data_IF_091183318604
#
_entry.id   IF_091183318604
#
_cell.length_a   1.000
_cell.length_b   1.000
_cell.length_c   1.000
_cell.angle_alpha   90.00
_cell.angle_beta   90.00
_cell.angle_gamma   90.00
#
_symmetry.space_group_name_H-M   'P 1'
#
loop_
_entity.id
_entity.type
_entity.pdbx_description
1 polymer ?
2 non-polymer ?
3 non-polymer ?
4 water ?
#
# COMPACT_ATOMS: atom_id res chain seq x y z
N UNK A 4 15.32 9.96 6.40
CA UNK A 4 15.24 10.43 4.98
C UNK A 4 13.83 10.74 4.46
N UNK A 5 12.83 10.60 5.32
CA UNK A 5 11.44 10.76 4.89
C UNK A 5 11.19 12.18 4.38
N UNK A 6 10.65 12.31 3.18
CA UNK A 6 10.32 13.63 2.57
C UNK A 6 9.30 14.35 3.41
N UNK A 7 9.59 15.56 3.90
CA UNK A 7 8.55 16.25 4.67
C UNK A 7 7.38 16.71 3.78
N UNK A 8 6.16 16.61 4.30
CA UNK A 8 4.98 17.08 3.57
C UNK A 8 3.95 17.57 4.56
N UNK A 9 3.04 18.43 4.11
CA UNK A 9 1.91 18.66 5.02
C UNK A 9 1.12 17.37 5.27
N UNK A 10 0.35 17.38 6.35
CA UNK A 10 -0.54 16.30 6.68
C UNK A 10 -1.91 16.53 6.02
N UNK A 11 -2.36 15.49 5.32
CA UNK A 11 -3.71 15.40 4.79
C UNK A 11 -4.44 14.26 5.53
N UNK A 12 -5.53 14.63 6.20
CA UNK A 12 -6.38 13.65 6.86
C UNK A 12 -7.36 13.09 5.87
N UNK A 13 -7.38 11.76 5.79
CA UNK A 13 -8.38 11.01 5.06
C UNK A 13 -9.21 10.33 6.13
N UNK A 14 -10.39 10.90 6.41
CA UNK A 14 -11.13 10.53 7.61
C UNK A 14 -10.19 10.76 8.78
N UNK A 15 -10.08 9.76 9.65
CA UNK A 15 -9.18 9.84 10.80
C UNK A 15 -7.71 9.50 10.49
N UNK A 16 -7.41 9.08 9.25
CA UNK A 16 -6.07 8.62 8.91
C UNK A 16 -5.21 9.76 8.36
N UNK A 17 -4.12 10.14 9.08
CA UNK A 17 -3.24 11.19 8.60
C UNK A 17 -2.24 10.62 7.60
N UNK A 18 -2.09 11.28 6.46
CA UNK A 18 -1.14 10.93 5.41
C UNK A 18 -0.15 12.06 5.31
N UNK A 19 1.14 11.76 5.33
CA UNK A 19 2.16 12.77 5.11
C UNK A 19 3.46 12.42 5.80
N UNK A 20 4.47 13.24 5.58
CA UNK A 20 5.84 12.93 6.03
C UNK A 20 6.02 12.71 7.52
N UNK A 21 5.11 13.25 8.33
CA UNK A 21 5.12 13.07 9.77
C UNK A 21 4.43 11.79 10.24
N UNK A 22 3.93 10.97 9.32
CA UNK A 22 3.04 9.88 9.69
C UNK A 22 3.44 8.58 9.02
N UNK A 23 3.07 7.43 9.63
CA UNK A 23 3.32 6.16 8.97
C UNK A 23 2.73 6.09 7.56
N UNK A 24 3.45 5.42 6.67
CA UNK A 24 2.97 5.22 5.30
C UNK A 24 1.75 4.34 5.37
N UNK A 25 0.64 4.84 4.82
CA UNK A 25 -0.65 4.20 4.96
C UNK A 25 -0.91 3.22 3.83
N UNK A 26 -1.39 2.04 4.19
CA UNK A 26 -1.77 1.04 3.21
C UNK A 26 -3.21 1.26 2.80
N UNK A 27 -3.44 1.26 1.49
CA UNK A 27 -4.79 1.30 0.98
C UNK A 27 -5.05 0.28 -0.11
N UNK A 28 -6.32 0.17 -0.50
CA UNK A 28 -6.75 -0.82 -1.45
C UNK A 28 -8.02 -0.32 -2.11
N UNK A 29 -8.57 -1.11 -3.01
CA UNK A 29 -9.77 -0.76 -3.74
C UNK A 29 -10.63 -1.99 -3.87
N UNK A 30 -11.93 -1.79 -3.76
CA UNK A 30 -12.90 -2.85 -3.93
C UNK A 30 -13.00 -3.25 -5.42
N UNK A 31 -13.49 -4.46 -5.65
CA UNK A 31 -13.82 -4.89 -7.02
C UNK A 31 -15.26 -5.40 -7.20
N UNK A 32 -16.11 -5.08 -6.23
CA UNK A 32 -17.52 -5.42 -6.31
C UNK A 32 -18.22 -4.28 -7.00
N UNK A 33 -19.39 -4.56 -7.63
CA UNK A 33 -20.16 -3.42 -8.11
C UNK A 33 -20.61 -2.56 -6.93
N UNK A 34 -20.33 -1.27 -7.00
CA UNK A 34 -20.60 -0.36 -5.88
C UNK A 34 -22.10 -0.32 -5.59
N UNK A 35 -22.92 -0.47 -6.63
CA UNK A 35 -24.37 -0.52 -6.48
C UNK A 35 -24.84 -1.69 -5.61
N UNK A 36 -24.05 -2.75 -5.52
CA UNK A 36 -24.36 -3.87 -4.63
C UNK A 36 -23.84 -3.54 -3.23
N UNK A 37 -24.75 -3.03 -2.40
CA UNK A 37 -24.43 -2.51 -1.09
C UNK A 37 -23.92 -3.61 -0.17
N UNK A 38 -24.59 -4.75 -0.16
CA UNK A 38 -24.21 -5.86 0.71
C UNK A 38 -22.80 -6.37 0.33
N UNK A 39 -22.57 -6.61 -0.96
CA UNK A 39 -21.28 -7.13 -1.39
C UNK A 39 -20.14 -6.13 -1.16
N UNK A 40 -20.40 -4.85 -1.44
CA UNK A 40 -19.37 -3.82 -1.30
C UNK A 40 -19.06 -3.54 0.17
N UNK A 41 -20.09 -3.47 1.01
CA UNK A 41 -19.90 -3.28 2.44
C UNK A 41 -19.04 -4.41 3.03
N UNK A 42 -19.36 -5.64 2.66
CA UNK A 42 -18.62 -6.81 3.13
C UNK A 42 -17.15 -6.75 2.70
N UNK A 43 -16.90 -6.36 1.47
CA UNK A 43 -15.53 -6.33 1.00
C UNK A 43 -14.75 -5.18 1.63
N UNK A 44 -15.41 -4.03 1.83
CA UNK A 44 -14.76 -2.92 2.54
C UNK A 44 -14.30 -3.38 3.90
N UNK A 45 -15.18 -4.06 4.64
CA UNK A 45 -14.84 -4.60 5.96
C UNK A 45 -13.71 -5.64 5.90
N UNK A 46 -13.77 -6.52 4.92
CA UNK A 46 -12.75 -7.55 4.69
C UNK A 46 -11.39 -6.90 4.47
N UNK A 47 -11.34 -5.89 3.61
CA UNK A 47 -10.08 -5.22 3.29
C UNK A 47 -9.53 -4.46 4.48
N UNK A 48 -10.42 -3.77 5.18
CA UNK A 48 -10.04 -3.03 6.38
C UNK A 48 -9.49 -3.98 7.45
N UNK A 49 -10.14 -5.11 7.63
CA UNK A 49 -9.68 -6.09 8.62
C UNK A 49 -8.31 -6.69 8.29
N UNK A 50 -8.02 -6.79 6.99
CA UNK A 50 -6.73 -7.28 6.50
C UNK A 50 -5.61 -6.26 6.63
N UNK A 51 -5.98 -5.01 6.85
CA UNK A 51 -5.02 -3.95 7.08
C UNK A 51 -5.10 -2.78 6.13
N UNK A 52 -6.12 -2.71 5.29
CA UNK A 52 -6.32 -1.54 4.45
C UNK A 52 -6.86 -0.38 5.31
N UNK A 53 -6.01 0.60 5.57
CA UNK A 53 -6.34 1.71 6.43
C UNK A 53 -7.31 2.69 5.76
N UNK A 54 -7.25 2.75 4.44
CA UNK A 54 -8.16 3.52 3.57
C UNK A 54 -8.67 2.56 2.49
N UNK A 55 -9.95 2.69 2.12
CA UNK A 55 -10.51 1.87 1.05
C UNK A 55 -11.17 2.74 -0.02
N UNK A 56 -10.77 2.48 -1.25
CA UNK A 56 -11.32 3.19 -2.41
C UNK A 56 -12.38 2.35 -3.06
N UNK A 57 -13.40 3.02 -3.59
CA UNK A 57 -14.43 2.33 -4.38
C UNK A 57 -14.83 3.18 -5.59
N UNK A 58 -15.16 2.50 -6.68
CA UNK A 58 -15.48 3.21 -7.90
C UNK A 58 -16.88 3.81 -7.74
N UNK A 59 -17.04 5.06 -8.16
CA UNK A 59 -18.35 5.71 -8.16
C UNK A 59 -18.57 6.14 -9.59
N UNK A 60 -19.04 5.19 -10.40
CA UNK A 60 -18.99 5.31 -11.85
C UNK A 60 -20.28 5.77 -12.52
N UNK A 61 -21.40 5.59 -11.83
CA UNK A 61 -22.70 5.98 -12.38
C UNK A 61 -23.65 6.32 -11.23
N UNK A 62 -24.88 6.64 -11.57
CA UNK A 62 -25.86 7.13 -10.60
C UNK A 62 -26.21 6.05 -9.57
N UNK A 63 -26.29 4.80 -9.99
CA UNK A 63 -26.61 3.71 -9.07
C UNK A 63 -25.50 3.52 -8.04
N UNK A 64 -24.25 3.63 -8.49
CA UNK A 64 -23.12 3.59 -7.57
C UNK A 64 -23.21 4.72 -6.56
N UNK A 65 -23.49 5.92 -7.05
CA UNK A 65 -23.53 7.11 -6.20
C UNK A 65 -24.62 7.01 -5.14
N UNK A 66 -25.78 6.50 -5.50
CA UNK A 66 -26.87 6.36 -4.55
C UNK A 66 -26.59 5.30 -3.48
N UNK A 67 -25.72 4.35 -3.80
CA UNK A 67 -25.35 3.30 -2.86
C UNK A 67 -24.35 3.76 -1.78
N UNK A 68 -23.52 4.76 -2.10
CA UNK A 68 -22.42 5.14 -1.21
C UNK A 68 -22.89 5.56 0.19
N UNK A 69 -23.94 6.40 0.29
CA UNK A 69 -24.42 6.75 1.63
C UNK A 69 -24.86 5.56 2.47
N UNK A 70 -25.49 4.57 1.86
CA UNK A 70 -25.92 3.38 2.60
C UNK A 70 -24.73 2.52 3.02
N UNK A 71 -23.74 2.35 2.14
CA UNK A 71 -22.50 1.66 2.49
C UNK A 71 -21.87 2.31 3.73
N UNK A 72 -21.68 3.62 3.69
CA UNK A 72 -21.11 4.34 4.82
C UNK A 72 -21.91 4.15 6.12
N UNK A 73 -23.23 4.24 6.02
CA UNK A 73 -24.12 4.03 7.17
C UNK A 73 -23.90 2.65 7.79
N UNK A 74 -23.81 1.62 6.95
CA UNK A 74 -23.61 0.27 7.44
C UNK A 74 -22.26 0.10 8.11
N UNK A 75 -21.21 0.69 7.55
CA UNK A 75 -19.89 0.66 8.15
C UNK A 75 -19.90 1.28 9.54
N UNK A 76 -20.48 2.47 9.64
CA UNK A 76 -20.59 3.17 10.92
C UNK A 76 -21.40 2.40 11.98
N UNK A 77 -22.43 1.68 11.54
CA UNK A 77 -23.28 0.91 12.43
C UNK A 77 -22.50 -0.22 13.11
N UNK A 78 -21.40 -0.65 12.50
CA UNK A 78 -20.55 -1.58 13.23
C UNK A 78 -19.26 -1.02 13.76
N UNK A 79 -19.23 0.30 13.90
CA UNK A 79 -18.12 0.97 14.55
C UNK A 79 -16.89 0.97 13.68
N UNK A 80 -17.05 0.68 12.39
CA UNK A 80 -15.93 0.63 11.47
C UNK A 80 -15.68 1.99 10.86
N UNK A 81 -14.58 2.64 11.27
CA UNK A 81 -14.27 4.02 10.87
C UNK A 81 -13.39 4.15 9.62
N UNK A 82 -13.53 3.22 8.69
CA UNK A 82 -12.63 3.09 7.57
C UNK A 82 -12.99 4.20 6.58
N UNK A 83 -12.01 5.05 6.27
CA UNK A 83 -12.30 6.10 5.28
C UNK A 83 -12.48 5.56 3.87
N UNK A 84 -13.41 6.19 3.15
CA UNK A 84 -13.78 5.82 1.79
C UNK A 84 -13.34 6.87 0.79
N UNK A 85 -12.65 6.42 -0.25
CA UNK A 85 -12.25 7.28 -1.34
C UNK A 85 -13.14 6.93 -2.52
N UNK A 86 -13.73 7.94 -3.12
CA UNK A 86 -14.52 7.73 -4.30
C UNK A 86 -13.71 7.96 -5.55
N UNK A 87 -13.70 6.97 -6.44
CA UNK A 87 -12.97 7.03 -7.69
C UNK A 87 -13.91 7.51 -8.80
N UNK A 88 -13.63 8.68 -9.35
CA UNK A 88 -14.45 9.30 -10.35
C UNK A 88 -13.76 9.38 -11.70
N UNK A 89 -14.48 9.02 -12.75
CA UNK A 89 -14.02 9.21 -14.13
C UNK A 89 -15.14 9.67 -15.04
N UNK A 90 -14.86 10.64 -15.89
CA UNK A 90 -15.75 11.12 -16.94
C UNK A 90 -16.90 11.98 -16.45
N UNK A 91 -17.68 11.44 -15.52
CA UNK A 91 -18.89 12.11 -15.00
C UNK A 91 -18.84 12.51 -13.51
N UNK A 92 -17.65 12.65 -12.94
CA UNK A 92 -17.51 12.93 -11.54
C UNK A 92 -18.19 14.21 -11.14
N UNK A 93 -18.08 15.21 -11.98
CA UNK A 93 -18.70 16.47 -11.72
C UNK A 93 -20.21 16.30 -11.68
N UNK A 94 -20.80 15.51 -12.54
CA UNK A 94 -22.27 15.33 -12.55
C UNK A 94 -22.72 14.58 -11.30
N UNK A 95 -21.99 13.53 -10.93
CA UNK A 95 -22.40 12.70 -9.80
C UNK A 95 -22.29 13.45 -8.48
N UNK A 96 -21.21 14.20 -8.29
CA UNK A 96 -21.02 14.95 -7.05
C UNK A 96 -22.07 16.05 -6.92
N UNK A 97 -22.40 16.71 -8.05
CA UNK A 97 -23.46 17.73 -8.12
C UNK A 97 -24.82 17.15 -7.78
N UNK A 98 -25.18 16.05 -8.44
CA UNK A 98 -26.52 15.48 -8.36
C UNK A 98 -26.78 14.73 -7.05
N UNK A 99 -25.74 14.14 -6.45
CA UNK A 99 -25.88 13.31 -5.24
C UNK A 99 -25.05 13.82 -4.06
N UNK A 100 -25.48 14.94 -3.44
CA UNK A 100 -24.69 15.54 -2.35
C UNK A 100 -24.52 14.64 -1.12
N UNK A 101 -25.47 13.73 -0.88
CA UNK A 101 -25.33 12.76 0.21
C UNK A 101 -24.13 11.81 -0.02
N UNK A 102 -23.90 11.42 -1.27
CA UNK A 102 -22.72 10.66 -1.64
C UNK A 102 -21.46 11.48 -1.42
N UNK A 103 -21.45 12.73 -1.89
CA UNK A 103 -20.29 13.59 -1.71
C UNK A 103 -19.91 13.76 -0.25
N UNK A 104 -20.91 13.86 0.62
CA UNK A 104 -20.71 14.08 2.03
C UNK A 104 -20.27 12.78 2.71
N UNK A 105 -20.72 11.65 2.18
CA UNK A 105 -20.44 10.34 2.77
C UNK A 105 -19.00 9.90 2.53
N UNK A 106 -18.45 10.26 1.37
CA UNK A 106 -17.07 9.94 1.05
C UNK A 106 -16.14 10.72 1.97
N UNK A 107 -14.94 10.18 2.17
CA UNK A 107 -13.92 10.86 2.95
C UNK A 107 -12.83 11.52 2.07
N UNK A 109 -12.11 12.48 -2.47
CA UNK A 109 -12.46 12.33 -3.89
C UNK A 109 -11.18 12.11 -4.68
N UNK A 110 -11.20 11.14 -5.60
CA UNK A 110 -10.12 10.97 -6.57
C UNK A 110 -10.57 11.54 -7.90
N UNK A 111 -9.75 12.45 -8.43
CA UNK A 111 -9.90 13.05 -9.75
C UNK A 111 -8.75 12.55 -10.64
N UNK A 112 -9.07 12.19 -11.88
CA UNK A 112 -8.04 11.91 -12.88
C UNK A 112 -8.05 13.02 -13.92
N UNK A 113 -6.96 13.79 -14.01
CA UNK A 113 -6.97 14.91 -14.94
C UNK A 113 -7.01 14.49 -16.41
N UNK A 114 -6.89 13.20 -16.69
CA UNK A 114 -7.09 12.67 -18.04
C UNK A 114 -8.47 12.10 -18.36
N UNK A 115 -9.38 12.10 -17.38
CA UNK A 115 -10.74 11.61 -17.63
C UNK A 115 -11.78 12.67 -17.23
N UNK A 116 -11.46 13.92 -17.49
CA UNK A 116 -12.35 15.03 -17.11
C UNK A 116 -13.28 15.39 -18.26
N UNK A 117 -12.86 15.03 -19.46
CA UNK A 117 -13.58 15.40 -20.67
C UNK A 117 -12.66 15.98 -21.72
N UNK A 118 -13.26 16.71 -22.67
CA UNK A 118 -12.61 17.09 -23.91
C UNK A 118 -12.39 18.60 -23.97
N UNK A 119 -11.15 19.00 -24.26
CA UNK A 119 -10.79 20.42 -24.44
C UNK A 119 -11.20 21.40 -23.35
N UNK A 120 -12.13 22.27 -23.66
CA UNK A 120 -12.55 23.35 -22.75
C UNK A 120 -13.33 22.82 -21.56
N UNK A 121 -14.07 21.74 -21.78
CA UNK A 121 -14.91 21.14 -20.74
C UNK A 121 -14.10 20.61 -19.56
N UNK A 122 -12.86 20.16 -19.79
CA UNK A 122 -11.94 19.69 -18.73
C UNK A 122 -11.84 20.66 -17.56
N UNK A 123 -11.50 21.91 -17.88
CA UNK A 123 -11.31 22.95 -16.88
C UNK A 123 -12.57 23.21 -16.05
N UNK A 124 -13.73 23.22 -16.71
CA UNK A 124 -15.02 23.40 -16.02
C UNK A 124 -15.25 22.25 -15.06
N UNK A 125 -15.11 21.03 -15.57
CA UNK A 125 -15.40 19.85 -14.77
C UNK A 125 -14.47 19.75 -13.59
N UNK A 126 -13.19 20.03 -13.82
CA UNK A 126 -12.20 20.03 -12.76
C UNK A 126 -12.58 21.04 -11.66
N UNK A 127 -12.83 22.27 -12.07
CA UNK A 127 -13.22 23.32 -11.12
C UNK A 127 -14.45 22.96 -10.30
N UNK A 128 -15.46 22.38 -10.94
CA UNK A 128 -16.69 21.99 -10.22
C UNK A 128 -16.40 20.96 -9.12
N UNK A 129 -15.57 19.97 -9.42
CA UNK A 129 -15.25 18.93 -8.43
C UNK A 129 -14.43 19.50 -7.27
N UNK A 130 -13.47 20.37 -7.58
CA UNK A 130 -12.67 21.03 -6.56
C UNK A 130 -13.57 21.95 -5.71
N UNK A 131 -14.46 22.71 -6.36
CA UNK A 131 -15.47 23.52 -5.66
C UNK A 131 -16.24 22.70 -4.62
N UNK A 132 -16.73 21.53 -5.03
CA UNK A 132 -17.49 20.68 -4.12
C UNK A 132 -16.62 20.18 -2.95
N UNK A 133 -15.41 19.73 -3.25
CA UNK A 133 -14.48 19.31 -2.19
C UNK A 133 -14.24 20.44 -1.19
N UNK A 134 -14.01 21.65 -1.71
CA UNK A 134 -13.80 22.83 -0.84
C UNK A 134 -15.03 23.13 0.02
N UNK A 135 -16.22 23.09 -0.58
CA UNK A 135 -17.48 23.35 0.16
C UNK A 135 -17.68 22.35 1.28
N UNK A 136 -17.27 21.12 1.04
CA UNK A 136 -17.50 20.05 2.01
C UNK A 136 -16.29 19.72 2.89
N UNK A 137 -15.18 20.40 2.67
CA UNK A 137 -13.97 20.16 3.47
C UNK A 137 -13.31 18.82 3.19
N UNK A 138 -13.54 18.28 2.01
CA UNK A 138 -12.94 17.01 1.62
C UNK A 138 -11.56 17.13 0.96
N UNK A 139 -10.69 16.19 1.26
CA UNK A 139 -9.44 16.06 0.51
C UNK A 139 -9.65 15.46 -0.88
N UNK A 140 -8.67 15.65 -1.75
CA UNK A 140 -8.72 15.20 -3.12
C UNK A 140 -7.41 14.55 -3.50
N UNK A 141 -7.45 13.47 -4.25
CA UNK A 141 -6.24 12.99 -4.85
C UNK A 141 -6.35 13.39 -6.29
N UNK A 142 -5.33 14.04 -6.78
CA UNK A 142 -5.22 14.24 -8.19
C UNK A 142 -4.32 13.12 -8.66
N UNK A 143 -4.91 12.16 -9.35
CA UNK A 143 -4.19 10.98 -9.75
C UNK A 143 -4.15 10.82 -11.25
N UNK A 144 -2.98 11.04 -11.81
CA UNK A 144 -2.79 10.80 -13.21
C UNK A 144 -2.36 9.34 -13.42
N UNK A 145 -2.67 8.82 -14.57
CA UNK A 145 -2.29 7.46 -14.91
C UNK A 145 -1.96 7.46 -16.40
N UNK A 146 -0.90 6.78 -16.79
CA UNK A 146 -0.50 6.82 -18.18
C UNK A 146 -1.47 6.09 -19.13
N UNK A 147 -2.37 5.31 -18.56
CA UNK A 147 -3.43 4.69 -19.31
C UNK A 147 -4.51 5.66 -19.78
N UNK A 148 -4.49 6.83 -19.21
CA UNK A 148 -5.50 7.85 -19.47
C UNK A 148 -4.85 9.23 -19.49
N UNK A 149 -3.79 9.37 -20.28
CA UNK A 149 -3.06 10.61 -20.33
C UNK A 149 -3.77 11.63 -21.22
N UNK A 150 -3.93 12.83 -20.69
CA UNK A 150 -4.44 14.01 -21.39
C UNK A 150 -3.75 14.19 -22.77
N UNK A 151 -4.48 13.93 -23.87
CA UNK A 151 -3.85 13.97 -25.20
C UNK A 151 -3.41 15.36 -25.64
N UNK A 152 -4.10 16.41 -25.20
CA UNK A 152 -3.74 17.78 -25.57
C UNK A 152 -2.40 18.16 -24.92
N UNK A 153 -2.22 17.75 -23.67
CA UNK A 153 -0.98 18.01 -22.97
C UNK A 153 0.16 17.24 -23.61
N UNK A 154 -0.14 16.03 -24.08
CA UNK A 154 0.88 15.22 -24.73
C UNK A 154 1.34 15.91 -26.00
N UNK A 155 0.41 16.44 -26.79
CA UNK A 155 0.81 17.14 -28.02
C UNK A 155 1.66 18.37 -27.69
N UNK A 156 1.28 19.10 -26.65
CA UNK A 156 2.02 20.31 -26.28
C UNK A 156 3.46 19.95 -26.00
N UNK A 157 3.66 18.90 -25.21
CA UNK A 157 5.01 18.48 -24.82
C UNK A 157 5.78 17.78 -25.94
N UNK A 158 5.07 17.14 -26.86
CA UNK A 158 5.71 16.59 -28.06
C UNK A 158 6.31 17.71 -28.91
N UNK A 159 5.58 18.83 -29.01
CA UNK A 159 6.03 20.00 -29.77
C UNK A 159 7.23 20.68 -29.06
N UNK A 160 7.14 20.86 -27.74
CA UNK A 160 8.26 21.37 -26.97
C UNK A 160 9.50 20.51 -27.21
N UNK A 161 9.31 19.20 -27.21
CA UNK A 161 10.43 18.27 -27.38
C UNK A 161 11.07 18.34 -28.79
N UNK A 162 10.22 18.47 -29.80
CA UNK A 162 10.69 18.60 -31.18
C UNK A 162 11.56 19.85 -31.41
N UNK A 163 11.36 20.87 -30.59
CA UNK A 163 12.15 22.11 -30.68
C UNK A 163 13.51 21.98 -29.98
N UNK A 164 13.72 20.91 -29.23
CA UNK A 164 14.95 20.78 -28.47
C UNK A 164 16.13 20.54 -29.39
N UNK A 165 17.32 21.07 -29.04
CA UNK A 165 18.50 20.73 -29.83
C UNK A 165 18.69 19.20 -29.99
N UNK A 166 18.55 18.45 -28.89
CA UNK A 166 18.49 16.98 -28.94
C UNK A 166 17.16 16.49 -28.36
N UNK A 167 16.17 16.24 -29.25
CA UNK A 167 14.89 15.73 -28.78
C UNK A 167 15.01 14.41 -28.00
N UNK A 168 14.22 14.28 -26.95
CA UNK A 168 14.10 13.05 -26.19
C UNK A 168 13.18 12.04 -26.90
N UNK A 169 13.21 10.80 -26.46
CA UNK A 169 12.38 9.77 -27.07
C UNK A 169 10.91 10.04 -26.79
N UNK A 170 10.03 9.47 -27.63
CA UNK A 170 8.59 9.57 -27.45
C UNK A 170 8.21 9.08 -26.06
N UNK A 171 8.85 7.98 -25.64
CA UNK A 171 8.56 7.40 -24.33
C UNK A 171 8.87 8.37 -23.19
N UNK A 172 10.01 9.03 -23.29
CA UNK A 172 10.44 10.00 -22.28
C UNK A 172 9.44 11.17 -22.20
N UNK A 173 8.96 11.62 -23.35
CA UNK A 173 7.98 12.72 -23.43
C UNK A 173 6.62 12.32 -22.83
N UNK A 174 6.19 11.08 -23.03
CA UNK A 174 5.00 10.56 -22.35
C UNK A 174 5.16 10.69 -20.84
N UNK A 175 6.33 10.34 -20.32
CA UNK A 175 6.55 10.46 -18.87
C UNK A 175 6.56 11.92 -18.43
N UNK A 176 7.17 12.79 -19.22
CA UNK A 176 7.15 14.23 -18.92
C UNK A 176 5.73 14.72 -18.82
N UNK A 177 4.90 14.29 -19.76
CA UNK A 177 3.52 14.75 -19.85
C UNK A 177 2.69 14.26 -18.68
N UNK A 178 2.96 13.04 -18.22
CA UNK A 178 2.24 12.49 -17.08
C UNK A 178 2.53 13.31 -15.83
N UNK A 179 3.81 13.60 -15.61
CA UNK A 179 4.21 14.44 -14.49
C UNK A 179 3.55 15.82 -14.61
N UNK A 180 3.59 16.39 -15.81
CA UNK A 180 3.10 17.73 -16.01
C UNK A 180 1.59 17.79 -15.76
N UNK A 181 0.89 16.72 -16.14
CA UNK A 181 -0.54 16.62 -15.92
C UNK A 181 -0.91 16.76 -14.44
N UNK A 182 -0.21 16.00 -13.62
CA UNK A 182 -0.41 16.03 -12.17
C UNK A 182 -0.02 17.40 -11.60
N UNK A 183 1.14 17.90 -12.01
CA UNK A 183 1.67 19.13 -11.43
C UNK A 183 0.78 20.31 -11.79
N UNK A 184 0.39 20.41 -13.05
CA UNK A 184 -0.50 21.51 -13.48
C UNK A 184 -1.82 21.48 -12.74
N UNK A 185 -2.41 20.29 -12.59
CA UNK A 185 -3.70 20.20 -11.89
C UNK A 185 -3.54 20.51 -10.39
N UNK A 186 -2.45 20.02 -9.78
CA UNK A 186 -2.05 20.42 -8.40
C UNK A 186 -2.02 21.94 -8.22
N UNK A 187 -1.31 22.62 -9.10
CA UNK A 187 -1.13 24.05 -9.03
C UNK A 187 -2.45 24.78 -9.21
N UNK A 188 -3.26 24.28 -10.14
CA UNK A 188 -4.58 24.83 -10.38
C UNK A 188 -5.50 24.71 -9.18
N UNK A 189 -5.47 23.56 -8.50
CA UNK A 189 -6.32 23.34 -7.31
C UNK A 189 -5.91 24.28 -6.18
N UNK A 190 -4.58 24.43 -5.98
CA UNK A 190 -4.06 25.37 -4.99
C UNK A 190 -4.51 26.81 -5.31
N UNK A 191 -4.38 27.21 -6.56
CA UNK A 191 -4.79 28.56 -6.97
C UNK A 191 -6.27 28.81 -6.75
N UNK A 192 -7.09 27.77 -6.87
CA UNK A 192 -8.55 27.87 -6.61
C UNK A 192 -8.92 27.95 -5.12
N UNK A 193 -7.94 27.70 -4.24
CA UNK A 193 -8.13 27.81 -2.79
C UNK A 193 -8.21 26.51 -1.99
N UNK A 194 -8.05 25.37 -2.66
CA UNK A 194 -8.01 24.10 -1.95
C UNK A 194 -6.70 24.05 -1.14
N UNK A 195 -6.78 23.69 0.13
CA UNK A 195 -5.61 23.82 1.00
C UNK A 195 -4.58 22.74 0.75
N UNK A 196 -3.35 23.00 1.14
CA UNK A 196 -2.28 22.01 1.06
C UNK A 196 -2.59 20.78 1.92
N UNK A 197 -3.44 20.97 2.95
CA UNK A 197 -3.85 19.85 3.80
C UNK A 197 -5.02 19.06 3.20
N UNK A 198 -5.33 19.31 1.93
CA UNK A 198 -6.44 18.63 1.26
C UNK A 198 -6.05 18.06 -0.10
N UNK A 199 -4.76 17.95 -0.39
CA UNK A 199 -4.29 17.51 -1.71
C UNK A 199 -3.19 16.44 -1.65
N UNK A 200 -3.48 15.33 -2.31
CA UNK A 200 -2.57 14.21 -2.48
C UNK A 200 -2.40 14.01 -3.97
N UNK A 201 -1.20 13.64 -4.39
CA UNK A 201 -0.94 13.42 -5.79
C UNK A 201 -0.43 12.02 -6.09
N UNK A 202 -0.81 11.52 -7.27
CA UNK A 202 -0.21 10.32 -7.85
C UNK A 202 -0.03 10.49 -9.37
N UNK A 203 0.90 9.73 -9.95
CA UNK A 203 1.14 9.73 -11.39
C UNK A 203 1.70 8.36 -11.74
N UNK A 204 0.80 7.42 -12.01
CA UNK A 204 1.17 6.02 -12.09
C UNK A 204 1.45 5.53 -13.51
N UNK A 205 2.47 4.69 -13.59
CA UNK A 205 2.82 3.95 -14.79
C UNK A 205 2.96 2.48 -14.45
N UNK A 206 3.06 1.62 -15.48
CA UNK A 206 3.07 0.16 -15.28
C UNK A 206 4.46 -0.49 -15.34
N UNK A 207 5.48 0.32 -15.57
CA UNK A 207 6.87 -0.15 -15.61
C UNK A 207 7.69 0.46 -14.47
N UNK A 208 8.37 -0.40 -13.73
CA UNK A 208 9.05 -0.02 -12.50
C UNK A 208 10.09 1.09 -12.69
N UNK A 209 10.97 1.01 -13.68
CA UNK A 209 12.00 2.04 -13.80
C UNK A 209 11.38 3.39 -14.17
N UNK A 210 10.30 3.36 -14.92
CA UNK A 210 9.60 4.59 -15.27
C UNK A 210 8.91 5.22 -14.05
N UNK A 211 8.30 4.37 -13.20
CA UNK A 211 7.67 4.85 -11.97
C UNK A 211 8.67 5.59 -11.06
N UNK A 212 9.89 5.08 -10.98
CA UNK A 212 10.91 5.70 -10.14
C UNK A 212 11.24 7.11 -10.70
N UNK A 213 11.41 7.20 -12.01
CA UNK A 213 11.65 8.50 -12.63
C UNK A 213 10.51 9.48 -12.34
N UNK A 214 9.29 9.04 -12.59
CA UNK A 214 8.11 9.88 -12.41
C UNK A 214 7.99 10.43 -10.96
N UNK A 215 8.14 9.54 -9.98
CA UNK A 215 7.93 9.94 -8.60
C UNK A 215 9.06 10.81 -8.08
N UNK A 216 10.29 10.61 -8.57
CA UNK A 216 11.37 11.54 -8.24
C UNK A 216 11.05 12.96 -8.74
N UNK A 217 10.47 13.08 -9.92
CA UNK A 217 10.05 14.38 -10.46
C UNK A 217 8.92 14.98 -9.68
N UNK A 218 7.88 14.19 -9.42
CA UNK A 218 6.76 14.63 -8.60
C UNK A 218 7.22 15.13 -7.25
N UNK A 219 8.12 14.38 -6.62
CA UNK A 219 8.60 14.73 -5.28
C UNK A 219 9.39 16.05 -5.27
N UNK A 220 10.19 16.26 -6.31
CA UNK A 220 10.97 17.50 -6.48
C UNK A 220 10.10 18.71 -6.76
N UNK A 221 9.06 18.52 -7.57
CA UNK A 221 8.33 19.65 -8.15
C UNK A 221 7.12 20.08 -7.33
N UNK A 222 6.72 19.23 -6.38
CA UNK A 222 5.57 19.49 -5.53
C UNK A 222 5.91 19.30 -4.06
N UNK A 223 5.01 19.78 -3.20
CA UNK A 223 5.14 19.62 -1.75
C UNK A 223 4.15 18.59 -1.20
N UNK A 224 3.31 18.04 -2.05
CA UNK A 224 2.19 17.24 -1.60
C UNK A 224 2.60 15.86 -1.12
N UNK A 225 1.82 15.30 -0.19
CA UNK A 225 2.03 13.88 0.01
C UNK A 225 1.68 13.12 -1.27
N UNK A 226 2.38 12.01 -1.45
CA UNK A 226 2.26 11.23 -2.66
C UNK A 226 1.68 9.85 -2.40
N UNK A 227 0.70 9.50 -3.23
CA UNK A 227 0.14 8.18 -3.29
C UNK A 227 0.92 7.43 -4.37
N UNK A 228 1.58 6.37 -3.94
CA UNK A 228 2.52 5.66 -4.77
C UNK A 228 2.00 4.28 -5.08
N UNK A 229 2.05 3.93 -6.37
CA UNK A 229 1.76 2.57 -6.78
C UNK A 229 2.16 2.31 -8.23
N UNK A 230 2.44 1.06 -8.52
CA UNK A 230 2.71 0.58 -9.87
C UNK A 230 1.38 0.11 -10.43
N UNK A 231 0.83 0.87 -11.37
CA UNK A 231 -0.49 0.54 -11.89
C UNK A 231 -0.39 -0.66 -12.81
N UNK A 232 -1.47 -1.43 -12.87
CA UNK A 232 -1.58 -2.55 -13.79
C UNK A 232 -0.40 -3.52 -13.63
N UNK A 233 -0.04 -3.85 -12.39
CA UNK A 233 1.13 -4.69 -12.09
C UNK A 233 0.94 -6.14 -12.58
N UNK A 234 -0.29 -6.60 -12.62
CA UNK A 234 -0.57 -7.90 -13.19
C UNK A 234 -0.80 -9.01 -12.18
N UNK A 235 -0.68 -10.25 -12.64
CA UNK A 235 -1.08 -11.43 -11.88
C UNK A 235 0.10 -12.14 -11.25
N UNK A 236 -0.20 -12.84 -10.16
CA UNK A 236 0.72 -13.80 -9.58
C UNK A 236 2.04 -13.23 -9.16
N UNK A 237 3.09 -14.02 -9.36
CA UNK A 237 4.43 -13.65 -8.91
C UNK A 237 4.94 -12.41 -9.66
N UNK A 238 4.65 -12.34 -10.94
CA UNK A 238 5.03 -11.16 -11.73
C UNK A 238 4.54 -9.88 -11.09
N UNK A 239 3.25 -9.86 -10.72
CA UNK A 239 2.62 -8.68 -10.13
C UNK A 239 3.24 -8.30 -8.79
N UNK A 240 3.49 -9.31 -7.97
CA UNK A 240 4.08 -9.09 -6.64
C UNK A 240 5.48 -8.54 -6.77
N UNK A 241 6.28 -9.16 -7.64
CA UNK A 241 7.69 -8.77 -7.79
C UNK A 241 7.80 -7.37 -8.39
N UNK A 242 6.99 -7.11 -9.42
CA UNK A 242 7.04 -5.82 -10.11
C UNK A 242 6.65 -4.70 -9.14
N UNK A 243 5.65 -4.94 -8.30
CA UNK A 243 5.19 -3.95 -7.37
C UNK A 243 6.28 -3.65 -6.33
N UNK A 244 6.89 -4.68 -5.75
CA UNK A 244 7.94 -4.48 -4.76
C UNK A 244 9.17 -3.80 -5.37
N UNK A 245 9.56 -4.24 -6.56
CA UNK A 245 10.71 -3.70 -7.26
C UNK A 245 10.56 -2.22 -7.60
N UNK A 246 9.33 -1.82 -7.93
CA UNK A 246 9.02 -0.43 -8.31
C UNK A 246 8.98 0.48 -7.11
N UNK A 247 8.42 -0.01 -6.00
CA UNK A 247 8.20 0.85 -4.84
C UNK A 247 9.43 1.00 -3.99
N UNK A 248 10.23 -0.06 -3.87
CA UNK A 248 11.34 -0.04 -2.93
C UNK A 248 12.35 1.06 -3.12
N UNK A 249 12.78 1.32 -4.37
CA UNK A 249 13.80 2.36 -4.53
C UNK A 249 13.29 3.72 -4.07
N UNK A 250 12.01 3.97 -4.32
CA UNK A 250 11.36 5.23 -3.90
C UNK A 250 11.18 5.29 -2.39
N UNK A 251 10.65 4.23 -1.80
CA UNK A 251 10.39 4.23 -0.37
C UNK A 251 11.68 4.33 0.41
N UNK A 252 12.73 3.68 -0.08
CA UNK A 252 14.05 3.80 0.57
C UNK A 252 14.62 5.20 0.55
N UNK A 253 14.30 5.96 -0.49
CA UNK A 253 14.68 7.37 -0.68
C UNK A 253 13.79 8.34 0.09
N UNK A 254 12.79 7.82 0.78
CA UNK A 254 11.88 8.64 1.55
C UNK A 254 10.70 9.23 0.79
N UNK A 255 10.44 8.73 -0.41
CA UNK A 255 9.35 9.21 -1.25
C UNK A 255 8.15 8.27 -1.13
N UNK A 256 6.97 8.84 -0.87
CA UNK A 256 5.71 8.10 -0.79
C UNK A 256 5.09 8.13 0.60
N UNK A 257 3.79 8.40 0.64
CA UNK A 257 3.06 8.60 1.91
C UNK A 257 1.88 7.65 2.10
N UNK A 258 1.42 7.08 0.99
CA UNK A 258 0.43 6.02 1.02
C UNK A 258 0.71 5.16 -0.22
N UNK A 259 0.50 3.86 -0.10
CA UNK A 259 0.68 2.93 -1.20
C UNK A 259 -0.57 2.06 -1.45
N UNK A 260 -0.69 1.65 -2.71
CA UNK A 260 -1.69 0.69 -3.13
C UNK A 260 -0.99 -0.24 -4.11
N UNK A 261 -1.22 -1.53 -3.94
CA UNK A 261 -0.66 -2.55 -4.81
C UNK A 261 -1.77 -3.01 -5.79
N UNK A 262 -1.49 -2.84 -7.08
CA UNK A 262 -2.46 -3.05 -8.15
C UNK A 262 -2.29 -4.42 -8.77
N UNK A 263 -2.64 -5.44 -8.00
CA UNK A 263 -2.55 -6.83 -8.46
C UNK A 263 -3.83 -7.26 -9.10
N UNK A 264 -3.70 -8.07 -10.15
CA UNK A 264 -4.84 -8.76 -10.73
C UNK A 264 -5.05 -10.06 -9.95
N UNK A 265 -6.22 -10.19 -9.29
CA UNK A 265 -6.47 -11.44 -8.61
C UNK A 265 -6.64 -12.57 -9.62
N UNK A 266 -6.09 -13.73 -9.33
CA UNK A 266 -6.48 -14.96 -10.03
C UNK A 266 -7.96 -15.24 -9.72
N UNK A 267 -8.67 -15.93 -10.64
CA UNK A 267 -10.07 -16.24 -10.35
C UNK A 267 -10.17 -16.94 -9.00
N UNK A 268 -11.07 -16.47 -8.14
CA UNK A 268 -11.23 -17.04 -6.81
C UNK A 268 -10.20 -16.64 -5.75
N UNK A 269 -9.17 -15.88 -6.14
CA UNK A 269 -8.18 -15.39 -5.18
C UNK A 269 -8.75 -14.20 -4.43
N UNK A 270 -8.50 -14.10 -3.11
CA UNK A 270 -9.13 -13.01 -2.33
C UNK A 270 -8.57 -11.63 -2.71
N UNK A 271 -9.41 -10.61 -2.66
CA UNK A 271 -8.98 -9.23 -2.96
C UNK A 271 -7.98 -8.69 -1.92
N UNK A 272 -7.93 -9.34 -0.75
CA UNK A 272 -7.02 -8.97 0.32
C UNK A 272 -5.54 -9.29 0.04
N UNK A 273 -5.26 -10.04 -1.02
CA UNK A 273 -3.86 -10.34 -1.33
C UNK A 273 -3.05 -9.06 -1.55
N UNK A 274 -3.64 -8.07 -2.21
CA UNK A 274 -2.91 -6.84 -2.47
C UNK A 274 -2.55 -6.12 -1.18
N UNK A 275 -3.40 -6.22 -0.17
CA UNK A 275 -3.14 -5.61 1.14
C UNK A 275 -1.96 -6.29 1.82
N UNK A 276 -1.94 -7.62 1.76
CA UNK A 276 -0.84 -8.41 2.29
C UNK A 276 0.48 -8.01 1.62
N UNK A 277 0.48 -7.89 0.30
CA UNK A 277 1.70 -7.53 -0.42
C UNK A 277 2.19 -6.13 -0.03
N UNK A 278 1.25 -5.18 0.06
CA UNK A 278 1.58 -3.82 0.47
C UNK A 278 2.22 -3.81 1.84
N UNK A 279 1.64 -4.55 2.77
CA UNK A 279 2.21 -4.62 4.11
C UNK A 279 3.61 -5.22 4.10
N UNK A 280 3.80 -6.27 3.30
CA UNK A 280 5.07 -6.94 3.22
C UNK A 280 6.17 -6.03 2.64
N UNK A 281 5.81 -5.15 1.70
CA UNK A 281 6.78 -4.23 1.12
C UNK A 281 7.24 -3.28 2.22
N UNK A 282 6.31 -2.69 2.93
CA UNK A 282 6.68 -1.75 4.00
C UNK A 282 7.48 -2.41 5.13
N UNK A 283 7.10 -3.62 5.50
CA UNK A 283 7.80 -4.29 6.57
C UNK A 283 9.19 -4.75 6.10
N UNK A 284 9.31 -5.18 4.84
CA UNK A 284 10.63 -5.61 4.33
C UNK A 284 11.64 -4.48 4.38
N UNK A 285 11.18 -3.24 4.23
CA UNK A 285 12.07 -2.11 4.21
C UNK A 285 12.21 -1.46 5.58
N UNK A 286 11.62 -2.04 6.61
CA UNK A 286 11.71 -1.50 7.97
C UNK A 286 10.95 -0.21 8.20
N UNK A 287 9.93 0.05 7.40
CA UNK A 287 9.17 1.30 7.47
C UNK A 287 7.96 1.18 8.35
N UNK A 288 7.42 -0.03 8.46
CA UNK A 288 6.30 -0.30 9.38
C UNK A 288 6.44 -1.74 9.83
N UNK A 289 5.85 -2.07 10.96
CA UNK A 289 5.79 -3.45 11.42
C UNK A 289 4.33 -3.83 11.63
N UNK A 290 3.91 -4.90 10.95
CA UNK A 290 2.53 -5.39 11.03
C UNK A 290 2.35 -6.71 11.76
N UNK A 291 3.32 -7.60 11.62
CA UNK A 291 3.24 -8.92 12.23
C UNK A 291 4.61 -9.48 12.38
N UNK A 292 4.79 -10.43 13.34
CA UNK A 292 6.06 -11.12 13.46
C UNK A 292 6.48 -11.73 12.15
N UNK A 293 7.80 -11.81 11.93
CA UNK A 293 8.27 -12.37 10.67
C UNK A 293 9.28 -13.46 10.95
N UNK A 294 9.35 -14.42 10.03
CA UNK A 294 10.27 -15.54 10.14
C UNK A 294 11.35 -15.37 9.09
N UNK A 295 12.59 -15.38 9.56
CA UNK A 295 13.79 -15.48 8.73
C UNK A 295 14.18 -16.96 8.69
N UNK A 296 14.33 -17.51 7.49
CA UNK A 296 14.76 -18.89 7.33
C UNK A 296 15.64 -19.04 6.13
N UNK A 297 16.58 -19.97 6.22
CA UNK A 297 17.45 -20.20 5.09
C UNK A 297 16.75 -21.01 4.00
N UNK A 298 17.35 -21.03 2.80
CA UNK A 298 16.71 -21.77 1.72
C UNK A 298 16.80 -23.26 1.92
N UNK A 299 17.73 -23.70 2.77
CA UNK A 299 18.08 -25.11 2.94
C UNK A 299 18.95 -25.50 1.76
N UNK A 300 19.92 -26.39 2.00
CA UNK A 300 20.76 -26.93 0.94
C UNK A 300 21.00 -28.40 1.21
N UNK A 301 21.96 -28.99 0.51
CA UNK A 301 22.38 -30.35 0.78
C UNK A 301 22.93 -30.63 2.18
N UNK A 302 23.14 -29.58 2.97
CA UNK A 302 23.59 -29.74 4.36
C UNK A 302 22.43 -30.02 5.33
N UNK A 303 21.20 -29.79 4.90
CA UNK A 303 20.04 -30.12 5.73
C UNK A 303 19.24 -31.26 5.18
N UNK A 304 18.38 -31.83 6.02
CA UNK A 304 17.34 -32.72 5.55
C UNK A 304 16.14 -31.87 5.14
N UNK A 305 15.94 -31.76 3.84
CA UNK A 305 15.05 -30.76 3.27
C UNK A 305 13.66 -30.70 3.92
N UNK A 306 12.96 -31.82 3.99
CA UNK A 306 11.55 -31.76 4.41
C UNK A 306 11.36 -31.43 5.90
N UNK A 307 12.16 -31.99 6.81
CA UNK A 307 12.00 -31.63 8.22
C UNK A 307 12.18 -30.12 8.43
N UNK A 308 13.25 -29.59 7.85
CA UNK A 308 13.54 -28.17 7.95
C UNK A 308 12.40 -27.32 7.37
N UNK A 309 11.98 -27.63 6.15
CA UNK A 309 10.88 -26.88 5.50
C UNK A 309 9.58 -26.96 6.30
N UNK A 310 9.28 -28.15 6.83
CA UNK A 310 8.07 -28.34 7.64
C UNK A 310 8.09 -27.51 8.93
N UNK A 311 9.25 -27.48 9.60
CA UNK A 311 9.41 -26.70 10.83
C UNK A 311 9.25 -25.21 10.57
N UNK A 312 9.92 -24.69 9.55
CA UNK A 312 9.78 -23.28 9.19
C UNK A 312 8.31 -22.96 8.90
N UNK A 313 7.65 -23.82 8.13
CA UNK A 313 6.25 -23.58 7.80
C UNK A 313 5.36 -23.64 9.05
N UNK A 314 5.58 -24.63 9.91
CA UNK A 314 4.80 -24.74 11.14
C UNK A 314 4.99 -23.52 12.06
N UNK A 315 6.21 -23.01 12.16
CA UNK A 315 6.47 -21.83 12.99
C UNK A 315 5.73 -20.61 12.43
N UNK A 316 5.84 -20.39 11.12
CA UNK A 316 5.12 -19.31 10.49
C UNK A 316 3.61 -19.46 10.72
N UNK A 317 3.09 -20.68 10.59
CA UNK A 317 1.66 -20.88 10.79
C UNK A 317 1.21 -20.57 12.22
N UNK A 318 1.99 -20.98 13.22
CA UNK A 318 1.66 -20.69 14.61
C UNK A 318 1.70 -19.20 14.92
N UNK A 319 2.71 -18.49 14.43
CA UNK A 319 2.79 -17.05 14.66
C UNK A 319 1.54 -16.35 14.14
N UNK A 320 1.08 -16.76 12.97
CA UNK A 320 -0.10 -16.16 12.37
C UNK A 320 -1.36 -16.49 13.19
N UNK A 321 -1.43 -17.70 13.76
CA UNK A 321 -2.54 -18.09 14.65
C UNK A 321 -2.57 -17.29 15.96
N UNK A 322 -1.39 -17.01 16.52
CA UNK A 322 -1.28 -16.34 17.82
C UNK A 322 -1.45 -14.82 17.72
N UNK A 323 -1.33 -14.26 16.52
CA UNK A 323 -1.22 -12.80 16.39
C UNK A 323 -2.42 -11.98 16.92
N UNK A 324 -3.65 -12.39 16.59
CA UNK A 324 -4.79 -11.59 17.09
C UNK A 324 -4.72 -11.40 18.60
N UNK A 325 -4.45 -12.48 19.32
CA UNK A 325 -4.34 -12.44 20.77
C UNK A 325 -3.12 -11.62 21.20
N UNK A 326 -1.96 -11.96 20.64
CA UNK A 326 -0.71 -11.24 20.95
C UNK A 326 -0.84 -9.73 20.73
N UNK A 327 -1.49 -9.33 19.64
CA UNK A 327 -1.62 -7.92 19.33
C UNK A 327 -2.37 -7.22 20.47
N UNK A 328 -3.37 -7.90 21.02
CA UNK A 328 -4.17 -7.34 22.11
C UNK A 328 -3.42 -7.28 23.45
N UNK A 329 -2.61 -8.30 23.74
CA UNK A 329 -1.94 -8.42 25.05
C UNK A 329 -0.56 -7.79 25.12
N UNK A 330 0.18 -7.85 24.01
CA UNK A 330 1.61 -7.59 24.03
C UNK A 330 2.00 -6.48 23.07
N UNK A 331 1.96 -5.22 23.56
CA UNK A 331 2.33 -4.10 22.70
C UNK A 331 3.73 -4.21 22.13
N UNK A 332 3.84 -3.95 20.82
CA UNK A 332 5.11 -4.00 20.13
C UNK A 332 5.47 -5.35 19.54
N UNK A 333 4.65 -6.38 19.77
CA UNK A 333 4.93 -7.74 19.26
C UNK A 333 5.03 -7.80 17.72
N UNK A 334 4.46 -6.81 17.03
CA UNK A 334 4.56 -6.74 15.56
C UNK A 334 6.01 -6.71 15.07
N UNK A 335 6.93 -6.27 15.94
CA UNK A 335 8.36 -6.19 15.63
C UNK A 335 9.14 -7.50 15.81
N UNK A 336 8.47 -8.55 16.28
CA UNK A 336 9.12 -9.83 16.56
C UNK A 336 9.78 -10.44 15.33
N UNK A 337 11.04 -10.84 15.48
CA UNK A 337 11.79 -11.53 14.44
C UNK A 337 12.16 -12.92 14.97
N UNK A 338 11.71 -13.96 14.28
CA UNK A 338 12.02 -15.33 14.63
C UNK A 338 12.85 -15.94 13.51
N UNK A 339 13.88 -16.70 13.85
CA UNK A 339 14.68 -17.39 12.84
C UNK A 339 14.54 -18.89 12.98
N UNK A 340 14.50 -19.56 11.83
CA UNK A 340 14.47 -21.03 11.75
C UNK A 340 15.49 -21.38 10.68
N UNK A 341 16.56 -22.06 11.11
CA UNK A 341 17.72 -22.24 10.26
C UNK A 341 18.11 -23.70 10.15
N UNK A 342 18.77 -24.03 9.05
CA UNK A 342 18.98 -25.40 8.62
C UNK A 342 20.26 -26.09 9.09
N UNK A 343 21.32 -25.33 9.35
CA UNK A 343 22.59 -25.94 9.81
C UNK A 343 23.50 -24.94 10.49
N UNK A 344 24.66 -25.44 10.92
CA UNK A 344 25.59 -24.67 11.75
C UNK A 344 26.29 -23.55 10.98
N UNK A 345 26.23 -23.58 9.65
CA UNK A 345 26.99 -22.61 8.86
C UNK A 345 26.52 -21.20 9.20
N UNK A 346 25.26 -20.92 8.96
CA UNK A 346 24.70 -19.62 9.31
C UNK A 346 23.65 -19.67 10.42
N UNK A 347 23.38 -20.84 10.96
CA UNK A 347 22.23 -21.00 11.85
C UNK A 347 22.34 -20.20 13.13
N UNK A 348 23.43 -20.44 13.90
CA UNK A 348 23.63 -19.70 15.14
C UNK A 348 23.73 -18.19 14.92
N UNK A 349 24.53 -17.77 13.95
CA UNK A 349 24.71 -16.34 13.70
C UNK A 349 23.42 -15.65 13.32
N UNK A 350 22.66 -16.25 12.42
CA UNK A 350 21.40 -15.63 12.01
C UNK A 350 20.41 -15.62 13.18
N UNK A 351 20.37 -16.72 13.93
CA UNK A 351 19.48 -16.83 15.09
C UNK A 351 19.78 -15.76 16.12
N UNK A 352 21.07 -15.42 16.26
CA UNK A 352 21.52 -14.41 17.21
C UNK A 352 21.11 -13.01 16.82
N UNK A 353 20.83 -12.82 15.53
CA UNK A 353 20.32 -11.53 15.01
C UNK A 353 18.81 -11.36 15.13
N UNK A 354 18.10 -12.48 15.31
CA UNK A 354 16.67 -12.44 15.55
C UNK A 354 16.42 -12.22 17.05
N UNK A 355 15.16 -11.98 17.40
CA UNK A 355 14.81 -11.94 18.83
C UNK A 355 15.00 -13.32 19.42
N UNK A 356 14.55 -14.34 18.68
CA UNK A 356 14.68 -15.73 19.08
C UNK A 356 14.79 -16.61 17.83
N UNK A 357 15.68 -17.58 17.84
CA UNK A 357 15.85 -18.43 16.67
C UNK A 357 16.32 -19.80 17.06
N UNK A 358 16.06 -20.76 16.17
CA UNK A 358 16.53 -22.13 16.37
C UNK A 358 17.39 -22.51 15.16
N UNK A 359 18.49 -23.21 15.45
CA UNK A 359 19.40 -23.71 14.44
C UNK A 359 19.38 -25.24 14.49
N UNK A 360 18.87 -25.85 13.43
CA UNK A 360 18.78 -27.30 13.37
C UNK A 360 20.14 -27.91 13.10
N UNK A 361 20.33 -29.17 13.52
CA UNK A 361 21.51 -29.91 13.14
C UNK A 361 21.44 -30.30 11.66
N UNK A 362 22.47 -29.92 10.92
CA UNK A 362 22.69 -30.39 9.55
C UNK A 362 23.66 -31.56 9.51
N UNK A 363 24.12 -31.87 8.29
CA UNK A 363 25.03 -33.01 8.04
C UNK A 363 26.30 -32.90 8.86
N UNK A 364 26.72 -34.04 9.43
CA UNK A 364 27.96 -34.12 10.20
C UNK A 364 27.86 -33.64 11.63
N UNK A 365 26.69 -33.11 12.02
CA UNK A 365 26.49 -32.51 13.33
C UNK A 365 25.83 -33.49 14.31
N UNK A 366 26.01 -33.21 15.60
CA UNK A 366 25.29 -33.93 16.64
C UNK A 366 23.80 -33.57 16.53
N UNK A 367 22.90 -34.54 16.79
CA UNK A 367 21.44 -34.32 16.66
C UNK A 367 20.85 -33.47 17.78
N UNK A 368 21.28 -32.20 17.84
CA UNK A 368 20.71 -31.24 18.77
C UNK A 368 20.56 -29.89 18.14
N UNK A 369 19.63 -29.12 18.66
CA UNK A 369 19.22 -27.87 18.04
C UNK A 369 19.34 -26.72 19.01
N UNK A 370 20.42 -25.93 18.91
CA UNK A 370 20.52 -24.77 19.80
C UNK A 370 19.45 -23.72 19.51
N UNK A 371 18.95 -23.10 20.58
CA UNK A 371 17.99 -22.01 20.51
C UNK A 371 18.63 -20.79 21.13
N UNK A 372 18.56 -19.67 20.41
CA UNK A 372 19.14 -18.41 20.85
C UNK A 372 18.01 -17.43 21.05
N UNK A 373 18.17 -16.56 22.05
CA UNK A 373 17.23 -15.46 22.26
C UNK A 373 18.04 -14.23 22.70
N UNK A 374 17.69 -13.05 22.20
CA UNK A 374 18.44 -11.83 22.52
C UNK A 374 19.96 -11.99 22.35
N UNK A 375 20.36 -12.76 21.34
CA UNK A 375 21.76 -12.85 20.94
C UNK A 375 22.59 -13.85 21.71
N UNK A 376 21.98 -14.62 22.61
CA UNK A 376 22.72 -15.63 23.34
C UNK A 376 21.95 -16.93 23.47
N UNK A 377 22.70 -17.97 23.79
CA UNK A 377 22.14 -19.30 23.94
C UNK A 377 21.09 -19.31 25.05
N UNK A 378 19.90 -19.82 24.70
CA UNK A 378 18.79 -19.98 25.62
C UNK A 378 18.71 -21.44 26.07
N UNK A 379 18.70 -22.36 25.13
CA UNK A 379 18.69 -23.78 25.46
C UNK A 379 19.12 -24.60 24.25
N UNK A 380 19.16 -25.91 24.41
CA UNK A 380 19.46 -26.81 23.31
C UNK A 380 18.40 -27.90 23.35
N UNK A 381 17.71 -28.07 22.23
CA UNK A 381 16.61 -29.01 22.09
C UNK A 381 17.08 -30.29 21.39
N UNK A 382 16.41 -31.40 21.69
CA UNK A 382 16.68 -32.67 21.02
C UNK A 382 15.47 -33.59 21.05
N UNK A 383 15.50 -34.58 20.17
CA UNK A 383 14.50 -35.64 20.13
C UNK A 383 13.24 -35.26 19.37
N UNK A 384 12.13 -35.84 19.82
CA UNK A 384 10.81 -35.58 19.27
C UNK A 384 10.30 -34.23 19.80
N UNK A 385 9.31 -33.67 19.12
CA UNK A 385 8.66 -32.45 19.59
C UNK A 385 9.52 -31.20 19.65
N UNK A 386 10.62 -31.17 18.91
CA UNK A 386 11.44 -29.95 18.78
C UNK A 386 10.55 -28.75 18.46
N UNK A 387 9.66 -28.95 17.50
CA UNK A 387 8.77 -27.90 17.02
C UNK A 387 7.86 -27.33 18.13
N UNK A 388 7.26 -28.22 18.90
CA UNK A 388 6.39 -27.80 19.99
C UNK A 388 7.17 -27.15 21.13
N UNK A 389 8.37 -27.66 21.41
CA UNK A 389 9.21 -27.08 22.45
C UNK A 389 9.63 -25.68 22.02
N UNK A 390 10.06 -25.54 20.76
CA UNK A 390 10.45 -24.21 20.24
C UNK A 390 9.30 -23.20 20.31
N UNK A 391 8.12 -23.60 19.84
CA UNK A 391 6.98 -22.69 19.90
C UNK A 391 6.56 -22.29 21.32
N UNK A 392 6.78 -23.17 22.30
CA UNK A 392 6.56 -22.81 23.71
C UNK A 392 7.59 -21.76 24.11
N UNK A 393 8.83 -21.94 23.67
CA UNK A 393 9.89 -20.97 24.01
C UNK A 393 9.58 -19.61 23.38
N UNK A 394 9.04 -19.61 22.17
CA UNK A 394 8.68 -18.35 21.50
C UNK A 394 7.55 -17.67 22.29
N UNK A 395 6.54 -18.44 22.70
CA UNK A 395 5.47 -17.90 23.53
C UNK A 395 6.03 -17.27 24.81
N UNK A 396 6.87 -18.01 25.52
CA UNK A 396 7.51 -17.52 26.76
C UNK A 396 8.29 -16.24 26.50
N UNK A 397 9.01 -16.20 25.40
CA UNK A 397 9.82 -15.04 25.04
C UNK A 397 8.95 -13.79 24.84
N UNK A 398 7.87 -13.97 24.09
CA UNK A 398 6.95 -12.87 23.75
C UNK A 398 6.32 -12.31 25.03
N UNK A 399 5.89 -13.20 25.94
CA UNK A 399 5.29 -12.80 27.23
C UNK A 399 6.18 -11.88 28.02
N UNK A 400 7.48 -12.17 28.03
CA UNK A 400 8.46 -11.40 28.77
C UNK A 400 8.88 -10.13 28.01
N UNK A 401 9.28 -10.29 26.75
CA UNK A 401 9.83 -9.19 25.96
C UNK A 401 8.81 -8.08 25.70
N UNK A 402 7.59 -8.47 25.35
CA UNK A 402 6.56 -7.53 24.92
C UNK A 402 5.45 -7.32 25.95
N UNK A 403 5.75 -7.63 27.20
CA UNK A 403 4.87 -7.33 28.32
C UNK A 403 4.53 -5.86 28.34
N UNK A 404 3.29 -5.50 28.73
CA UNK A 404 2.95 -4.08 28.89
C UNK A 404 3.79 -3.39 29.97
#
# INVERSE_FOLDING_TARGET
MEGMRRPTPTVYVGRVPIGGAHPIAVQSMTNTPTRDVEATTAQVLELHRAGSEIVRLTVNDEEAAKAVPEIKRRLLAEGAEVPLVGDFHFNGHLLLRKYPKMAEALDXFRINPGTLGRGRHKDEHFAEMIRIAMDLGKPVRIGANWGSLDPALLTELMDRNARRPEPKSAHEVVLEALVESAVRAYEAALEMGLGEDKLVLSAKVSKARDLVWVYRELARRTQAPLHLGLTEAGMGVKGIVASAAALAPLLLEGIGDTIRVSLTPAPGEPRTKEVEVAQEILQALGLRAFAPEVTSCPGCGRTTSTFFQELAEEVSRRLKERLPEWRARYPGVEELKVAVMGCVVNGPGESKHAHIGISLPGAGEEPKAPVYADGKLLTILKGEGIAEEFLRLVEDYVKTRFAPKA
#
